data_IF_868021186323
#
_entry.id   IF_868021186323
#
_cell.length_a   1.000
_cell.length_b   1.000
_cell.length_c   1.000
_cell.angle_alpha   90.00
_cell.angle_beta   90.00
_cell.angle_gamma   90.00
#
_symmetry.space_group_name_H-M   'P 1'
#
loop_
_entity.id
_entity.type
_entity.pdbx_description
1 polymer ?
#
# COMPACT_ATOMS: atom_id res chain seq x y z
N UNK A 1 2.71 -34.13 52.74
CA UNK A 1 3.75 -34.48 51.66
C UNK A 1 3.88 -33.84 50.17
N UNK A 2 3.59 -32.73 49.49
CA UNK A 2 4.61 -32.24 48.98
C UNK A 2 4.68 -32.47 47.65
N UNK A 3 4.36 -32.43 46.45
CA UNK A 3 4.80 -32.58 45.23
C UNK A 3 4.48 -31.08 44.56
N UNK A 4 5.76 -30.35 44.41
CA UNK A 4 6.33 -29.35 43.83
C UNK A 4 6.03 -29.07 42.21
N UNK A 5 5.46 -28.58 42.04
CA UNK A 5 5.31 -27.93 40.87
C UNK A 5 6.07 -27.01 40.39
N UNK A 6 6.82 -27.18 39.46
CA UNK A 6 7.95 -26.16 39.53
C UNK A 6 7.46 -25.02 38.20
N UNK A 7 8.02 -23.85 38.95
CA UNK A 7 9.02 -22.82 37.69
C UNK A 7 7.83 -22.40 36.15
N UNK A 8 6.71 -22.02 36.70
CA UNK A 8 6.50 -21.60 34.86
C UNK A 8 7.36 -20.86 34.48
N UNK A 9 8.04 -21.06 33.35
CA UNK A 9 8.91 -20.41 32.24
C UNK A 9 8.72 -19.20 32.53
N UNK A 10 9.57 -18.07 32.20
CA UNK A 10 10.11 -16.52 32.16
C UNK A 10 9.40 -16.24 31.07
N UNK A 11 8.65 -15.67 30.30
CA UNK A 11 8.66 -15.20 28.98
C UNK A 11 9.34 -13.97 29.22
N UNK A 12 10.18 -13.70 27.89
CA UNK A 12 10.81 -12.45 28.11
C UNK A 12 9.94 -11.45 27.12
N UNK A 13 9.12 -10.90 27.59
CA UNK A 13 8.28 -9.59 26.83
C UNK A 13 8.77 -8.38 27.54
N UNK A 14 10.39 -8.52 27.81
CA UNK A 14 11.02 -7.12 28.11
C UNK A 14 12.06 -6.75 27.07
N UNK A 15 11.82 -6.65 25.83
CA UNK A 15 12.46 -6.13 25.01
C UNK A 15 11.24 -5.18 23.34
N UNK A 16 10.44 -5.30 24.12
CA UNK A 16 9.25 -4.32 23.19
C UNK A 16 9.00 -2.62 23.60
N UNK A 17 9.94 -2.43 24.94
CA UNK A 17 9.96 -1.12 25.23
C UNK A 17 10.59 -0.16 25.55
N UNK A 18 11.39 -0.35 23.95
CA UNK A 18 12.55 0.23 23.79
C UNK A 18 13.16 0.95 23.41
N UNK A 19 12.48 1.22 21.89
CA UNK A 19 12.56 1.88 20.62
C UNK A 19 11.68 3.16 20.73
N UNK A 20 10.86 3.74 21.57
CA UNK A 20 10.25 4.73 21.67
C UNK A 20 10.89 5.80 22.72
N UNK A 21 12.43 5.65 22.91
CA UNK A 21 13.30 6.80 23.14
C UNK A 21 12.97 8.45 21.61
N UNK A 22 12.14 8.73 21.98
CA UNK A 22 11.45 10.15 21.55
C UNK A 22 12.97 10.39 21.38
N UNK A 23 13.46 10.51 20.52
CA UNK A 23 14.49 11.77 19.95
C UNK A 23 14.20 13.29 20.42
N UNK A 24 14.48 13.53 21.28
CA UNK A 24 14.01 15.12 21.84
C UNK A 24 14.35 16.25 20.25
N UNK A 25 14.66 16.23 19.23
CA UNK A 25 14.91 17.14 18.43
C UNK A 25 13.60 16.73 17.45
N UNK A 26 12.32 16.90 17.69
CA UNK A 26 11.67 16.85 16.42
C UNK A 26 11.34 18.28 16.43
N UNK A 27 11.06 18.79 15.13
CA UNK A 27 11.25 20.41 14.97
C UNK A 27 9.63 20.39 15.23
N UNK A 28 9.74 21.35 16.24
CA UNK A 28 8.64 22.59 16.57
C UNK A 28 8.17 23.54 15.49
N UNK A 29 8.89 23.93 14.13
CA UNK A 29 8.86 24.71 13.51
C UNK A 29 7.72 24.35 12.51
N UNK A 30 6.58 25.33 12.88
CA UNK A 30 5.63 24.73 11.23
C UNK A 30 6.28 24.47 10.11
N UNK A 31 7.17 25.70 9.80
CA UNK A 31 7.98 25.40 8.22
C UNK A 31 8.37 23.98 7.93
N UNK A 32 9.14 23.51 8.59
CA UNK A 32 10.19 22.07 8.79
C UNK A 32 9.30 21.27 8.75
N UNK A 33 8.08 21.11 9.62
CA UNK A 33 6.83 19.85 8.98
C UNK A 33 6.60 20.24 8.11
N UNK A 34 6.26 21.42 7.64
CA UNK A 34 5.70 21.43 6.18
C UNK A 34 6.59 20.38 5.19
N UNK A 35 7.82 21.14 5.24
CA UNK A 35 8.69 20.10 4.25
C UNK A 35 8.87 18.87 4.39
N UNK A 36 8.98 18.24 5.75
CA UNK A 36 8.51 17.20 5.53
C UNK A 36 7.12 16.13 5.23
N UNK A 37 6.49 17.02 5.44
CA UNK A 37 4.96 16.57 4.42
C UNK A 37 5.16 16.58 3.09
N UNK A 38 5.42 17.60 2.37
CA UNK A 38 6.02 17.69 1.54
C UNK A 38 7.15 16.89 0.43
N UNK A 39 7.57 16.23 1.39
CA UNK A 39 9.17 15.40 1.08
C UNK A 39 8.26 13.66 1.00
N UNK A 40 7.20 13.57 1.75
CA UNK A 40 6.22 12.98 1.98
C UNK A 40 5.40 11.97 0.87
N UNK A 41 5.06 13.19 0.26
CA UNK A 41 3.95 13.76 -0.67
C UNK A 41 4.62 13.54 -1.74
N UNK A 42 6.36 13.84 -2.15
CA UNK A 42 6.84 13.42 -3.13
C UNK A 42 6.93 11.88 -3.41
N UNK A 43 7.64 11.02 -2.30
CA UNK A 43 7.43 9.86 -1.91
C UNK A 43 6.25 8.87 -2.85
N UNK A 44 5.14 9.31 -2.08
CA UNK A 44 3.96 8.92 -2.59
C UNK A 44 3.82 8.81 -3.74
N UNK A 45 4.04 10.21 -4.76
CA UNK A 45 3.86 10.20 -5.60
C UNK A 45 4.87 9.22 -6.75
N UNK A 46 6.11 9.44 -6.32
CA UNK A 46 7.18 8.08 -6.81
C UNK A 46 6.37 7.15 -6.84
N UNK A 47 5.81 6.32 -5.43
CA UNK A 47 5.04 4.87 -5.01
C UNK A 47 4.27 4.68 -6.27
N UNK A 48 3.05 5.47 -6.29
CA UNK A 48 1.91 6.29 -7.36
C UNK A 48 2.16 5.19 -8.88
N UNK A 49 3.88 6.07 -8.87
CA UNK A 49 4.19 6.00 -10.69
C UNK A 49 4.79 4.42 -10.59
N UNK A 50 4.76 4.32 -9.82
CA UNK A 50 5.91 2.95 -9.59
C UNK A 50 4.79 1.85 -10.14
N UNK A 51 3.77 1.64 -8.85
CA UNK A 51 2.24 1.18 -9.19
C UNK A 51 1.95 1.27 -10.75
N UNK A 52 1.94 2.73 -11.36
CA UNK A 52 1.47 2.31 -12.27
C UNK A 52 1.75 1.94 -13.74
N UNK A 53 3.07 1.65 -13.66
CA UNK A 53 4.18 1.00 -14.21
C UNK A 53 3.69 -0.64 -14.41
N UNK A 54 3.68 -0.89 -12.79
CA UNK A 54 3.61 -2.46 -12.61
C UNK A 54 2.46 -2.86 -13.06
N UNK A 55 1.20 -1.99 -13.00
CA UNK A 55 -0.06 -2.47 -13.42
C UNK A 55 -0.36 -2.28 -15.35
N UNK A 56 0.50 -1.56 -16.00
CA UNK A 56 0.52 -1.48 -17.12
C UNK A 56 1.14 -2.93 -17.80
N UNK A 57 2.10 -3.21 -16.95
CA UNK A 57 2.73 -4.98 -16.85
C UNK A 57 1.71 -5.98 -17.13
N UNK A 58 1.25 -5.42 -15.83
CA UNK A 58 0.20 -6.73 -16.02
C UNK A 58 -0.96 -6.52 -16.62
N UNK A 59 -1.39 -5.79 -17.04
CA UNK A 59 -2.41 -5.87 -18.38
C UNK A 59 -1.67 -6.34 -19.70
N UNK A 60 -0.51 -6.21 -19.92
CA UNK A 60 -0.36 -6.73 -21.29
C UNK A 60 -0.33 -8.81 -21.04
N UNK A 61 0.13 -8.69 -19.71
CA UNK A 61 0.09 -10.65 -19.25
C UNK A 61 -1.27 -10.85 -19.26
N UNK A 62 -2.22 -9.57 -18.77
CA UNK A 62 -3.44 -10.33 -18.81
C UNK A 62 -4.10 -10.03 -20.45
N UNK A 63 -3.73 -9.95 -21.30
CA UNK A 63 -4.35 -9.53 -22.58
C UNK A 63 -3.81 -11.03 -23.27
N UNK A 64 -2.21 -11.29 -23.07
CA UNK A 64 -1.43 -12.73 -23.53
C UNK A 64 -2.27 -13.86 -22.85
N UNK A 65 -3.02 -13.85 -21.71
CA UNK A 65 -4.15 -14.35 -21.09
C UNK A 65 -5.53 -14.90 -20.84
N UNK A 66 -6.05 -14.06 -22.15
CA UNK A 66 -7.85 -13.49 -22.40
C UNK A 66 -8.06 -13.32 -21.02
N UNK A 67 -7.72 -12.90 -19.93
CA UNK A 67 -8.09 -12.48 -18.77
C UNK A 67 -8.71 -10.89 -18.47
N UNK A 68 -9.69 -10.94 -17.61
CA UNK A 68 -10.49 -9.32 -17.51
C UNK A 68 -9.67 -8.58 -16.46
N UNK A 69 -9.74 -7.42 -17.06
CA UNK A 69 -8.48 -6.38 -16.48
C UNK A 69 -9.25 -6.37 -15.43
N UNK A 70 -10.65 -6.10 -14.61
CA UNK A 70 -10.75 -5.78 -13.60
C UNK A 70 -10.85 -7.24 -12.63
N UNK A 71 -9.97 -7.81 -11.66
CA UNK A 71 -10.21 -8.64 -10.82
C UNK A 71 -10.60 -8.48 -9.62
N UNK A 72 -12.01 -8.33 -9.17
CA UNK A 72 -12.67 -8.28 -7.98
C UNK A 72 -12.38 -9.01 -6.83
N UNK A 73 -12.22 -10.23 -6.96
CA UNK A 73 -11.61 -11.16 -5.86
C UNK A 73 -9.89 -10.64 -5.66
N UNK A 74 -9.28 -10.49 -6.54
CA UNK A 74 -7.99 -9.89 -6.28
C UNK A 74 -7.90 -7.99 -5.46
N UNK A 75 -8.79 -7.29 -5.70
CA UNK A 75 -9.24 -5.88 -4.73
C UNK A 75 -9.38 -6.70 -3.90
N UNK A 76 -10.48 -7.44 -3.71
CA UNK A 76 -10.72 -7.56 -1.88
C UNK A 76 -9.50 -7.91 -1.13
N UNK A 77 -8.66 -8.84 -1.51
CA UNK A 77 -7.27 -9.20 -1.16
C UNK A 77 -6.60 -8.16 -0.78
N UNK A 78 -6.15 -7.21 -1.92
CA UNK A 78 -5.55 -6.12 -1.18
C UNK A 78 -6.15 -5.21 -0.29
N UNK A 79 -7.48 -5.11 -0.10
CA UNK A 79 -8.13 -4.45 0.73
C UNK A 79 -7.92 -5.13 1.96
N UNK A 80 -8.16 -6.27 2.37
CA UNK A 80 -8.20 -7.14 3.35
C UNK A 80 -6.78 -7.32 4.00
N UNK A 81 -5.59 -7.31 2.84
CA UNK A 81 -4.07 -6.88 3.34
C UNK A 81 -3.94 -5.52 4.32
N UNK A 82 -4.19 -4.95 3.78
CA UNK A 82 -3.89 -2.99 3.81
C UNK A 82 -4.93 -3.41 5.48
N UNK A 83 -5.72 -4.01 5.42
CA UNK A 83 -6.77 -3.49 6.78
C UNK A 83 -5.61 -4.57 7.90
N UNK A 84 -5.22 -5.61 7.50
CA UNK A 84 -4.28 -6.36 8.42
C UNK A 84 -3.29 -5.78 8.58
N UNK A 85 -2.25 -5.30 7.81
CA UNK A 85 -1.17 -4.24 7.97
C UNK A 85 -1.98 -2.93 9.12
N UNK A 86 -2.45 -2.21 8.89
CA UNK A 86 -3.07 -1.23 9.14
C UNK A 86 -3.19 -1.52 10.94
N UNK A 87 -3.49 -2.99 11.18
CA UNK A 87 -3.93 -3.36 12.74
C UNK A 87 -2.41 -3.74 13.53
N UNK A 88 -1.82 -3.46 12.91
CA UNK A 88 -0.16 -3.79 13.00
C UNK A 88 0.77 -2.52 12.98
N UNK A 89 0.82 -1.69 12.15
CA UNK A 89 1.64 -0.52 12.12
C UNK A 89 0.76 0.47 12.29
N UNK A 90 -0.50 1.06 11.98
CA UNK A 90 -0.94 2.31 12.65
C UNK A 90 -2.17 2.18 12.50
N UNK A 91 -2.39 1.79 14.57
CA UNK A 91 -4.06 1.32 14.02
C UNK A 91 -4.79 2.51 14.53
N UNK A 92 -4.23 3.70 15.30
CA UNK A 92 -5.05 5.12 15.27
C UNK A 92 -5.79 5.37 13.86
N UNK A 93 -5.57 5.01 12.99
CA UNK A 93 -6.08 5.24 11.77
C UNK A 93 -7.24 4.25 11.27
N UNK A 94 -8.59 4.68 11.32
CA UNK A 94 -9.51 3.74 11.04
C UNK A 94 -9.39 2.98 9.55
N UNK A 95 -9.45 1.75 9.76
CA UNK A 95 -9.29 0.32 8.62
C UNK A 95 -9.78 1.25 7.34
N UNK A 96 -11.28 1.91 7.74
CA UNK A 96 -12.49 1.79 6.23
C UNK A 96 -11.56 3.48 5.36
N UNK A 97 -10.55 4.07 6.03
CA UNK A 97 -10.13 5.34 5.51
C UNK A 97 -9.17 4.98 4.65
N UNK A 98 -8.64 3.59 5.15
CA UNK A 98 -6.86 3.50 3.96
C UNK A 98 -7.95 2.94 3.01
N UNK A 99 -9.02 2.13 3.38
CA UNK A 99 -9.77 0.74 2.52
C UNK A 99 -10.50 2.37 0.95
N UNK A 100 -11.11 3.06 1.74
CA UNK A 100 -11.00 4.05 1.17
C UNK A 100 -9.95 4.92 -0.10
N UNK A 101 -8.85 5.25 -0.09
CA UNK A 101 -7.50 5.75 -0.43
C UNK A 101 -7.03 4.35 -0.99
N UNK A 102 -7.40 3.46 -0.85
CA UNK A 102 -6.77 1.68 -1.67
C UNK A 102 -7.73 2.06 -2.92
N UNK A 103 -9.01 2.17 -2.95
CA UNK A 103 -9.90 1.99 -4.24
C UNK A 103 -9.89 2.75 -4.71
N UNK A 104 -9.60 3.94 -4.39
CA UNK A 104 -9.23 5.12 -5.04
C UNK A 104 -8.33 4.87 -6.09
N UNK A 105 -6.78 4.71 -5.41
CA UNK A 105 -5.73 4.05 -6.24
C UNK A 105 -6.26 2.65 -7.38
N UNK A 106 -6.57 1.97 -6.86
CA UNK A 106 -7.42 0.52 -7.37
C UNK A 106 -7.75 1.12 -8.95
N UNK A 107 -8.44 2.33 -8.65
CA UNK A 107 -9.61 2.89 -9.75
C UNK A 107 -8.92 3.24 -10.80
N UNK A 108 -7.95 4.88 -10.50
CA UNK A 108 -6.76 5.30 -11.28
C UNK A 108 -5.75 4.40 -12.13
N UNK A 109 -5.62 3.14 -11.22
CA UNK A 109 -4.33 1.82 -12.24
C UNK A 109 -5.49 1.32 -13.43
N UNK A 110 -6.88 1.05 -12.80
CA UNK A 110 -7.78 0.35 -14.06
C UNK A 110 -8.06 1.43 -15.06
N UNK A 111 -8.47 2.39 -14.73
CA UNK A 111 -8.30 3.69 -15.72
C UNK A 111 -7.52 3.86 -16.83
N UNK A 112 -5.97 3.72 -16.28
CA UNK A 112 -4.92 3.79 -17.15
C UNK A 112 -4.74 2.72 -17.74
N UNK A 113 -5.04 1.63 -17.44
CA UNK A 113 -5.11 0.47 -18.35
C UNK A 113 -6.11 0.27 -19.05
N UNK A 114 -7.18 0.75 -19.41
CA UNK A 114 -8.17 1.00 -19.99
C UNK A 114 -7.60 2.23 -21.55
N UNK A 115 -7.16 3.38 -20.99
CA UNK A 115 -6.43 4.15 -21.75
C UNK A 115 -5.71 3.57 -22.48
N UNK A 116 -4.61 2.70 -21.74
CA UNK A 116 -3.42 2.07 -22.69
C UNK A 116 -3.56 1.25 -23.51
N UNK A 117 -4.96 1.05 -23.83
CA UNK A 117 -5.39 -0.44 -25.09
C UNK A 117 -6.10 0.62 -26.01
N UNK A 118 -6.59 1.82 -25.73
CA UNK A 118 -7.16 2.86 -26.34
C UNK A 118 -6.26 3.13 -27.52
N UNK A 119 -4.88 3.55 -27.49
CA UNK A 119 -4.01 4.05 -28.03
C UNK A 119 -3.09 2.96 -29.30
N UNK A 120 -3.48 1.41 -28.83
CA UNK A 120 -2.80 0.56 -30.27
C UNK A 120 -3.62 0.99 -31.65
N UNK A 121 -4.99 1.48 -31.86
CA UNK A 121 -5.54 1.17 -32.93
C UNK A 121 -5.65 2.16 -34.21
N UNK A 122 -4.41 3.43 -34.14
CA UNK A 122 -4.63 4.56 -34.99
C UNK A 122 -3.61 4.57 -35.82
N UNK A 123 -2.83 3.30 -35.92
CA UNK A 123 -1.73 2.89 -37.00
C UNK A 123 -2.05 1.46 -38.09
N UNK A 124 -3.03 1.57 -38.31
CA UNK A 124 -3.43 0.21 -39.84
C UNK A 124 -4.27 1.16 -40.11
N UNK A 125 -4.71 2.20 -40.46
CA UNK A 125 -5.77 2.80 -41.49
C UNK A 125 -5.09 3.75 -41.56
N UNK A 126 -3.84 3.94 -42.40
CA UNK A 126 -3.73 4.84 -43.07
C UNK A 126 -2.93 3.94 -44.38
N UNK A 127 -3.71 3.75 -45.37
CA UNK A 127 -2.53 3.68 -46.77
C UNK A 127 -3.57 4.16 -47.60
N UNK A 128 -3.64 5.28 -48.28
CA UNK A 128 -3.85 5.32 -49.93
C UNK A 128 -3.40 6.77 -49.80
#
# INVERSE_FOLDING_TARGET
MSFQQHSCRRHPQRKLQQDLAVNSNLPTNLAQLRLQVDNIDAQLLGLLKERLVVTARMREAKKQQALPLRDVKREQEVLERISRLNAESFPQLPAERLREIFRTVMEWSLEAQKEAGAGEDQSSSRNQ
#
